data_IF_496069131138
#
_entry.id   IF_496069131138
#
_cell.length_a   1.000
_cell.length_b   1.000
_cell.length_c   1.000
_cell.angle_alpha   90.00
_cell.angle_beta   90.00
_cell.angle_gamma   90.00
#
_symmetry.space_group_name_H-M   'P 1'
#
loop_
_entity.id
_entity.type
_entity.pdbx_description
1 polymer ?
#
# COMPACT_ATOMS: atom_id res chain seq x y z
N UNK A 1 -35.86 -14.74 -4.48
CA UNK A 1 -35.34 -13.58 -3.88
C UNK A 1 -34.48 -12.86 -4.52
N UNK A 2 -33.88 -11.80 -5.17
CA UNK A 2 -33.41 -10.95 -5.90
C UNK A 2 -31.91 -10.42 -5.22
N UNK A 3 -31.08 -10.68 -6.00
CA UNK A 3 -29.60 -10.29 -5.04
C UNK A 3 -29.54 -9.41 -4.45
N UNK A 4 -28.35 -9.10 -3.93
CA UNK A 4 -28.06 -7.75 -3.32
C UNK A 4 -26.69 -7.55 -3.08
N UNK A 5 -26.37 -6.01 -3.36
CA UNK A 5 -24.69 -5.85 -3.42
C UNK A 5 -24.23 -6.34 -1.64
N UNK A 6 -22.93 -7.31 -1.27
CA UNK A 6 -22.66 -7.50 0.03
C UNK A 6 -21.74 -6.52 0.23
N UNK A 7 -20.84 -5.78 -0.36
CA UNK A 7 -19.45 -5.14 -0.34
C UNK A 7 -19.32 -4.55 -2.09
N UNK A 8 -19.36 -3.39 -2.07
CA UNK A 8 -18.52 -2.57 -3.21
C UNK A 8 -17.25 -1.49 -2.91
N UNK A 9 -15.97 -1.40 -3.72
CA UNK A 9 -15.30 -1.00 -3.98
C UNK A 9 -14.56 -0.66 -5.00
N UNK A 10 -14.38 0.93 -5.26
CA UNK A 10 -13.45 1.00 -6.67
C UNK A 10 -12.61 1.67 -6.53
N UNK A 11 -11.91 1.92 -7.37
CA UNK A 11 -10.88 2.98 -7.81
C UNK A 11 -9.38 3.00 -8.36
N UNK A 12 -8.50 3.72 -8.37
CA UNK A 12 -7.35 3.21 -8.66
C UNK A 12 -6.21 2.13 -8.67
N UNK A 13 -5.89 1.64 -9.53
CA UNK A 13 -4.96 0.80 -8.66
C UNK A 13 -3.56 1.09 -9.76
N UNK A 14 -2.41 0.46 -9.38
CA UNK A 14 -1.24 0.31 -10.71
C UNK A 14 -0.51 2.13 -10.81
N UNK A 15 -1.08 2.65 -9.84
CA UNK A 15 -0.39 4.72 -9.61
C UNK A 15 1.11 4.50 -9.50
N UNK A 16 2.02 5.11 -10.37
CA UNK A 16 3.23 4.80 -10.64
C UNK A 16 3.70 6.11 -9.92
N UNK A 17 4.67 6.31 -8.98
CA UNK A 17 4.70 7.80 -8.21
C UNK A 17 6.28 7.68 -8.04
N UNK A 18 6.71 8.72 -9.11
CA UNK A 18 8.41 8.54 -8.78
C UNK A 18 8.40 10.18 -8.12
N UNK A 19 9.11 10.02 -6.73
CA UNK A 19 9.21 11.44 -6.20
C UNK A 19 10.80 11.59 -6.39
N UNK A 20 11.56 13.06 -6.51
CA UNK A 20 12.75 13.36 -6.37
C UNK A 20 12.87 14.49 -5.16
N UNK A 21 13.59 14.36 -4.16
CA UNK A 21 13.79 15.61 -3.48
C UNK A 21 15.44 16.02 -3.99
N UNK A 22 15.97 17.16 -4.26
CA UNK A 22 17.27 17.72 -4.39
C UNK A 22 17.42 18.88 -3.51
N UNK A 23 18.52 18.18 -2.78
CA UNK A 23 19.54 19.30 -1.63
C UNK A 23 20.45 19.88 -2.56
N UNK A 24 19.44 21.74 -2.67
CA UNK A 24 20.38 22.65 -3.30
C UNK A 24 21.56 22.69 -2.81
N UNK A 25 21.77 23.14 -1.06
CA UNK A 25 23.04 23.37 -0.28
C UNK A 25 24.06 22.09 -0.87
N UNK A 26 23.50 21.10 -0.90
CA UNK A 26 24.72 19.69 -0.89
C UNK A 26 24.86 19.31 -2.23
N UNK A 27 23.97 19.28 -3.24
CA UNK A 27 24.05 18.57 -4.67
C UNK A 27 23.04 17.27 -4.43
N UNK A 28 22.60 16.61 -2.93
CA UNK A 28 22.37 15.08 -2.98
C UNK A 28 21.39 15.42 -3.37
N UNK A 29 20.65 14.27 -3.54
CA UNK A 29 19.34 13.82 -4.43
C UNK A 29 18.93 12.81 -3.56
N UNK A 30 17.15 12.56 -3.32
CA UNK A 30 16.80 11.13 -2.73
C UNK A 30 15.66 11.25 -3.72
N UNK A 31 16.02 9.75 -4.30
CA UNK A 31 14.53 9.26 -4.90
C UNK A 31 13.57 8.15 -4.19
N UNK A 32 12.16 7.94 -4.38
CA UNK A 32 11.54 7.40 -3.85
C UNK A 32 10.79 7.23 -5.29
N UNK A 33 10.39 5.93 -5.37
CA UNK A 33 9.34 4.93 -5.85
C UNK A 33 8.41 3.96 -5.56
N UNK A 34 7.64 4.32 -5.58
CA UNK A 34 6.55 3.39 -5.60
C UNK A 34 5.42 3.30 -6.20
N UNK A 35 4.09 2.43 -6.38
CA UNK A 35 3.27 2.05 -6.56
C UNK A 35 2.21 1.69 -5.77
N UNK A 36 1.22 2.68 -6.30
CA UNK A 36 -0.26 3.12 -5.25
C UNK A 36 -1.31 2.40 -5.85
N UNK A 37 -1.94 1.87 -5.22
CA UNK A 37 -3.41 1.64 -5.01
C UNK A 37 -4.17 2.54 -4.32
N UNK A 38 -5.20 2.78 -4.52
CA UNK A 38 -6.65 3.43 -4.10
C UNK A 38 -7.71 2.87 -3.95
N UNK A 39 -8.48 2.11 -2.97
CA UNK A 39 -9.74 1.63 -3.02
C UNK A 39 -10.85 2.59 -2.50
N UNK A 40 -12.41 2.97 -2.85
CA UNK A 40 -12.65 3.80 -1.94
C UNK A 40 -14.19 3.00 -1.96
N UNK A 41 -14.53 2.88 -0.05
CA UNK A 41 -15.87 2.12 0.28
C UNK A 41 -16.72 3.29 0.57
N UNK A 42 -17.77 3.12 0.44
CA UNK A 42 -18.77 4.34 1.38
C UNK A 42 -20.36 4.20 0.09
N UNK A 43 -21.23 5.03 0.54
CA UNK A 43 -22.39 4.70 -0.26
C UNK A 43 -22.60 5.01 -1.68
N UNK A 44 -22.29 4.14 -2.76
CA UNK A 44 -21.82 3.87 -3.94
C UNK A 44 -22.54 2.81 -4.43
N UNK A 45 -24.10 2.32 -3.82
CA UNK A 45 -24.73 1.08 -4.49
C UNK A 45 -25.53 1.54 -5.68
N UNK A 46 -25.98 2.69 -5.83
CA UNK A 46 -26.65 3.55 -6.83
C UNK A 46 -25.86 3.08 -7.85
N UNK A 47 -24.88 3.12 -8.23
CA UNK A 47 -23.76 3.12 -9.81
C UNK A 47 -23.67 1.83 -10.04
N UNK A 48 -23.86 0.52 -9.17
CA UNK A 48 -24.17 -0.85 -9.22
C UNK A 48 -25.68 -0.84 -9.55
N UNK A 49 -26.21 -0.47 -8.88
CA UNK A 49 -27.81 -1.36 -9.03
C UNK A 49 -28.58 0.12 -10.29
N UNK A 50 -28.39 0.82 -10.00
CA UNK A 50 -29.46 1.69 -11.06
C UNK A 50 -28.32 2.67 -11.75
N UNK A 51 -27.06 2.07 -12.35
CA UNK A 51 -26.29 2.57 -13.29
C UNK A 51 -26.36 4.49 -12.84
N UNK A 52 -26.31 4.63 -11.73
CA UNK A 52 -26.12 6.27 -11.71
C UNK A 52 -24.85 6.71 -10.97
N UNK A 53 -23.98 7.07 -11.98
CA UNK A 53 -22.72 7.26 -11.41
C UNK A 53 -22.09 8.35 -10.36
N UNK A 54 -23.62 9.56 -9.85
CA UNK A 54 -23.57 10.63 -9.56
C UNK A 54 -22.40 10.33 -8.04
N UNK A 55 -22.55 9.14 -7.39
CA UNK A 55 -21.45 8.99 -6.27
C UNK A 55 -20.53 8.34 -6.38
N UNK A 56 -19.66 8.25 -7.83
CA UNK A 56 -18.47 7.98 -8.34
C UNK A 56 -17.51 8.83 -8.35
N UNK A 57 -16.29 8.98 -7.91
CA UNK A 57 -15.33 9.73 -7.95
C UNK A 57 -14.45 9.25 -8.91
N UNK A 58 -14.41 9.73 -10.03
CA UNK A 58 -13.62 9.55 -11.61
C UNK A 58 -12.38 8.79 -11.42
N UNK A 59 -11.82 7.60 -11.73
CA UNK A 59 -10.84 7.36 -11.34
C UNK A 59 -9.24 8.33 -12.05
N UNK A 60 -9.47 8.64 -12.84
CA UNK A 60 -8.55 9.59 -13.61
C UNK A 60 -8.34 10.71 -12.39
N UNK A 61 -9.13 11.52 -11.75
CA UNK A 61 -9.35 12.60 -10.82
C UNK A 61 -8.37 11.66 -9.25
N UNK A 62 -8.42 10.70 -8.74
CA UNK A 62 -7.77 9.94 -8.03
C UNK A 62 -6.82 9.67 -8.15
N UNK A 63 -6.46 9.38 -9.65
CA UNK A 63 -4.60 9.61 -10.06
C UNK A 63 -4.07 10.63 -10.21
N UNK A 64 -5.04 11.35 -10.51
CA UNK A 64 -4.70 13.08 -10.23
C UNK A 64 -4.22 13.87 -9.00
N UNK A 65 -5.19 13.03 -7.46
CA UNK A 65 -5.02 13.52 -6.49
C UNK A 65 -3.93 13.06 -5.88
N UNK A 66 -3.06 11.73 -6.25
CA UNK A 66 -1.88 10.66 -5.58
C UNK A 66 -0.89 11.68 -6.44
N UNK A 67 -0.88 11.88 -7.29
CA UNK A 67 0.20 13.16 -7.77
C UNK A 67 0.51 14.38 -6.87
N UNK A 68 -0.44 15.63 -6.97
CA UNK A 68 -0.98 16.20 -5.98
C UNK A 68 -0.64 16.30 -4.76
N UNK A 69 -0.69 14.89 -4.07
CA UNK A 69 -1.02 14.56 -2.74
C UNK A 69 1.05 14.45 -2.66
N UNK A 70 1.67 13.60 -3.18
CA UNK A 70 3.18 13.42 -3.56
C UNK A 70 3.77 14.57 -3.88
N UNK A 71 3.18 15.13 -4.44
CA UNK A 71 3.96 16.40 -4.57
C UNK A 71 3.73 17.65 -3.05
N UNK A 72 2.44 17.43 -2.68
CA UNK A 72 2.25 18.36 -1.63
C UNK A 72 2.79 18.07 -0.10
N UNK A 73 2.96 16.66 0.58
CA UNK A 73 3.10 15.51 1.46
C UNK A 73 4.68 14.98 1.19
N UNK A 74 5.22 14.58 2.32
CA UNK A 74 5.97 13.41 2.57
C UNK A 74 5.76 12.10 2.44
N UNK A 75 6.28 11.64 0.99
CA UNK A 75 6.38 10.24 0.73
C UNK A 75 6.85 9.31 1.56
N UNK A 76 7.71 9.74 2.37
CA UNK A 76 8.34 9.07 3.13
C UNK A 76 8.42 9.11 4.71
N UNK A 77 7.75 7.73 5.44
CA UNK A 77 7.59 7.00 5.12
C UNK A 77 6.14 6.53 4.74
N UNK A 78 6.48 5.50 4.25
CA UNK A 78 5.07 5.33 2.97
C UNK A 78 3.80 4.81 3.87
N UNK A 79 3.63 4.39 5.32
CA UNK A 79 3.13 4.79 6.22
C UNK A 79 2.16 6.25 6.25
N UNK A 80 3.00 6.80 6.34
CA UNK A 80 2.27 8.74 6.47
C UNK A 80 1.57 8.69 5.36
N UNK A 81 2.44 8.31 4.26
CA UNK A 81 1.44 9.18 2.92
C UNK A 81 0.07 8.33 2.32
N UNK A 82 0.49 7.43 2.76
CA UNK A 82 -0.96 6.08 2.59
C UNK A 82 -2.31 6.83 3.36
N UNK A 83 -1.47 7.04 4.50
CA UNK A 83 -3.03 7.66 5.81
C UNK A 83 -3.22 8.83 5.20
N UNK A 84 -2.02 10.09 5.15
CA UNK A 84 -2.42 11.05 4.39
C UNK A 84 -3.94 10.80 3.40
N UNK A 85 -3.40 9.88 2.35
CA UNK A 85 -3.90 9.71 0.92
C UNK A 85 -5.38 9.22 1.36
N UNK A 86 -5.15 8.31 2.36
CA UNK A 86 -6.56 7.62 2.89
C UNK A 86 -7.79 8.89 3.50
N UNK A 87 -6.76 9.84 4.24
CA UNK A 87 -7.44 10.60 4.75
C UNK A 87 -8.10 11.46 4.43
N UNK A 88 -7.48 11.90 2.71
CA UNK A 88 -7.71 12.75 2.37
C UNK A 88 -9.34 12.68 1.64
N UNK A 89 -9.13 11.38 0.81
CA UNK A 89 -10.65 10.88 0.03
C UNK A 89 -11.97 11.41 1.29
N UNK A 90 -11.62 10.27 2.27
CA UNK A 90 -12.99 9.77 3.06
C UNK A 90 -13.40 11.70 3.92
N UNK A 91 -12.38 12.69 4.08
CA UNK A 91 -12.97 13.97 4.82
C UNK A 91 -13.21 14.83 3.01
N UNK A 92 -13.11 14.54 1.93
CA UNK A 92 -13.40 15.06 0.55
C UNK A 92 -14.79 14.93 -0.14
N UNK A 93 -14.70 13.39 0.33
CA UNK A 93 -16.21 12.88 -0.14
C UNK A 93 -16.99 11.79 0.83
N UNK A 94 -18.05 13.25 1.29
CA UNK A 94 -19.06 12.67 2.61
C UNK A 94 -20.23 11.65 2.56
N UNK A 95 -20.04 10.68 1.50
CA UNK A 95 -20.15 9.54 0.72
C UNK A 95 -19.23 8.31 0.71
N UNK A 96 -18.13 8.67 1.16
CA UNK A 96 -17.13 7.74 1.11
C UNK A 96 -16.42 7.17 2.32
N UNK A 97 -16.88 6.37 3.37
CA UNK A 97 -16.51 6.17 4.98
C UNK A 97 -15.46 5.42 4.96
N UNK A 98 -14.75 4.76 3.82
CA UNK A 98 -13.63 4.18 3.96
C UNK A 98 -12.39 4.09 3.19
N UNK A 99 -11.79 4.82 2.53
CA UNK A 99 -10.47 4.08 1.86
C UNK A 99 -9.41 3.25 2.22
N UNK A 100 -8.71 2.34 1.47
CA UNK A 100 -7.97 1.48 1.24
C UNK A 100 -6.97 1.79 0.62
N UNK A 101 -5.31 1.87 0.88
CA UNK A 101 -4.44 2.70 0.06
C UNK A 101 -3.38 1.63 0.41
N UNK A 102 -3.10 1.00 -0.62
CA UNK A 102 -1.93 -0.29 -0.63
C UNK A 102 -0.87 0.21 -1.48
N UNK A 103 0.20 0.88 -1.22
CA UNK A 103 1.45 1.01 -1.57
C UNK A 103 2.89 0.03 -1.56
N UNK A 104 3.65 0.15 -2.75
CA UNK A 104 4.42 -0.73 -3.11
C UNK A 104 5.61 0.29 -2.95
N UNK A 105 6.74 0.19 -2.39
CA UNK A 105 8.14 1.18 -2.51
C UNK A 105 8.94 0.13 -3.13
N UNK A 106 9.44 0.62 -3.78
CA UNK A 106 11.07 0.22 -4.66
C UNK A 106 11.96 0.79 -3.81
N UNK A 107 13.45 -0.01 -3.37
CA UNK A 107 14.63 0.10 -2.85
C UNK A 107 15.65 0.46 -4.14
N UNK A 108 16.36 1.75 -3.86
CA UNK A 108 16.98 2.31 -4.52
C UNK A 108 18.15 2.91 -3.56
N UNK A 109 19.43 1.75 -3.81
CA UNK A 109 20.82 2.11 -2.99
C UNK A 109 21.68 3.43 -4.02
N UNK A 110 22.38 3.97 -3.12
CA UNK A 110 23.25 4.90 -3.49
C UNK A 110 24.67 3.71 -4.42
N UNK A 111 24.46 4.76 -5.24
CA UNK A 111 26.00 4.06 -5.81
C UNK A 111 27.15 4.74 -5.08
N UNK A 112 28.45 4.11 -5.20
CA UNK A 112 29.57 4.56 -4.37
C UNK A 112 30.83 4.44 -5.34
N UNK A 113 31.45 5.77 -5.66
CA UNK A 113 32.36 6.36 -6.37
C UNK A 113 33.61 6.22 -5.71
N UNK A 114 34.76 5.74 -5.90
CA UNK A 114 36.06 5.77 -5.24
C UNK A 114 35.97 6.40 -3.91
N UNK A 115 35.21 5.05 -3.21
CA UNK A 115 34.99 5.36 -1.68
C UNK A 115 33.63 6.55 -1.21
N UNK A 116 33.26 7.04 -2.15
CA UNK A 116 32.49 8.55 -2.00
C UNK A 116 31.16 7.78 -2.71
N UNK A 117 29.59 7.79 -1.72
CA UNK A 117 28.81 8.04 -2.13
C UNK A 117 28.63 9.29 -3.26
N UNK A 118 27.69 8.06 -4.34
CA UNK A 118 27.36 9.19 -5.50
C UNK A 118 26.69 10.70 -5.21
N UNK A 119 26.46 11.86 -5.49
CA UNK A 119 24.99 12.70 -5.27
C UNK A 119 23.80 11.92 -5.97
N UNK A 120 23.65 11.51 -7.10
CA UNK A 120 22.19 11.01 -7.71
C UNK A 120 22.46 10.17 -8.79
N UNK A 121 23.16 9.53 -8.65
CA UNK A 121 23.27 7.47 -9.10
C UNK A 121 23.09 6.73 -7.82
N UNK A 122 21.92 5.48 -8.96
CA UNK A 122 21.73 5.05 -7.68
C UNK A 122 20.93 3.39 -8.87
N UNK A 123 21.36 2.07 -7.68
CA UNK A 123 21.15 1.12 -8.26
C UNK A 123 20.19 0.22 -7.57
N UNK A 124 19.50 -0.83 -8.26
CA UNK A 124 18.83 -2.06 -7.35
C UNK A 124 19.56 -2.78 -7.53
N UNK A 125 20.15 -3.07 -5.86
CA UNK A 125 20.73 -3.62 -4.82
C UNK A 125 19.67 -4.86 -4.61
N UNK A 126 18.59 -5.69 -5.08
CA UNK A 126 17.76 -6.50 -4.22
C UNK A 126 16.31 -6.24 -5.64
N UNK A 127 15.50 -7.24 -5.29
CA UNK A 127 14.17 -7.46 -6.01
C UNK A 127 12.97 -6.87 -4.55
N UNK A 128 13.19 -7.30 -3.25
CA UNK A 128 12.65 -6.80 -2.26
C UNK A 128 11.66 -5.79 -2.52
N UNK A 129 10.85 -5.86 -1.44
CA UNK A 129 9.85 -4.15 -1.67
C UNK A 129 9.52 -3.89 -0.32
N UNK A 130 9.45 -2.73 -0.04
CA UNK A 130 8.70 -2.62 1.33
C UNK A 130 7.55 -1.99 0.89
N UNK A 131 6.42 -2.85 1.43
CA UNK A 131 4.98 -2.22 1.03
C UNK A 131 4.03 -1.97 2.47
N UNK A 132 3.13 -1.15 2.03
CA UNK A 132 2.10 -0.82 3.49
C UNK A 132 0.71 -0.99 3.02
N UNK A 133 -0.26 -1.45 3.62
CA UNK A 133 -1.76 -1.78 3.63
C UNK A 133 -2.28 -0.71 4.64
N UNK A 134 -3.03 0.09 3.93
CA UNK A 134 -3.54 1.60 5.06
C UNK A 134 -5.05 1.05 5.14
N UNK A 135 -5.77 1.07 5.79
CA UNK A 135 -7.43 1.23 6.17
C UNK A 135 -7.71 2.26 6.75
N UNK A 136 -7.81 3.52 6.46
CA UNK A 136 -8.46 4.73 6.70
C UNK A 136 -10.19 4.77 6.33
N UNK A 137 -10.32 4.77 7.88
CA UNK A 137 -12.28 5.06 8.11
C UNK A 137 -12.38 6.45 8.52
N UNK A 138 -13.23 7.28 7.86
CA UNK A 138 -13.76 8.32 8.54
C UNK A 138 -13.98 8.15 9.72
N UNK A 139 -14.09 10.04 10.80
CA UNK A 139 -14.46 10.04 11.68
C UNK A 139 -15.40 11.04 12.08
N UNK A 140 -15.77 11.65 13.31
CA UNK A 140 -16.17 12.29 13.61
C UNK A 140 -15.01 14.02 13.38
N UNK A 141 -15.13 14.53 12.84
CA UNK A 141 -14.92 15.74 12.39
C UNK A 141 -15.55 16.59 11.22
N UNK A 142 -16.30 17.81 11.84
CA UNK A 142 -16.89 19.25 10.59
C UNK A 142 -15.58 19.45 9.82
N UNK A 143 -13.98 19.29 10.24
CA UNK A 143 -12.99 19.79 9.46
C UNK A 143 -12.77 19.51 8.37
N UNK A 144 -12.12 20.52 7.48
CA UNK A 144 -11.92 19.96 5.92
C UNK A 144 -10.18 19.73 6.15
N UNK A 145 -9.23 20.09 7.45
CA UNK A 145 -8.18 20.53 7.40
C UNK A 145 -7.64 18.93 8.31
N UNK A 146 -6.77 17.94 7.00
CA UNK A 146 -6.62 16.92 7.12
C UNK A 146 -5.60 16.41 8.47
N UNK A 147 -5.17 17.56 9.21
CA UNK A 147 -4.24 17.57 10.08
C UNK A 147 -4.92 17.24 11.26
N UNK A 148 -6.24 17.64 11.49
CA UNK A 148 -7.15 18.14 12.77
C UNK A 148 -8.23 16.66 12.66
N UNK A 149 -8.18 15.91 11.82
CA UNK A 149 -9.33 15.08 11.30
C UNK A 149 -9.35 13.77 12.84
N UNK A 150 -9.99 13.28 13.21
CA UNK A 150 -10.60 11.99 13.98
C UNK A 150 -10.40 11.14 12.50
N UNK A 151 -10.01 10.29 12.52
CA UNK A 151 -9.71 9.19 11.87
C UNK A 151 -9.63 7.82 12.15
N UNK A 152 -9.75 6.34 11.63
CA UNK A 152 -9.56 5.20 12.64
C UNK A 152 -8.79 4.71 10.87
N UNK A 153 -7.13 4.57 11.54
CA UNK A 153 -6.43 4.20 10.82
C UNK A 153 -5.65 3.22 10.88
N UNK A 154 -5.77 1.73 10.46
CA UNK A 154 -5.52 0.69 10.81
C UNK A 154 -4.49 0.23 9.79
N UNK A 155 -2.81 0.11 9.82
CA UNK A 155 -1.76 0.22 9.32
C UNK A 155 -1.31 -1.63 9.51
N UNK A 156 -0.91 -2.06 7.99
CA UNK A 156 -0.14 -3.57 8.13
C UNK A 156 1.00 -2.72 7.00
N UNK A 157 2.41 -2.95 7.55
CA UNK A 157 3.60 -2.85 6.92
C UNK A 157 4.27 -4.58 6.33
N UNK A 158 4.97 -4.18 5.79
CA UNK A 158 5.46 -5.27 5.14
C UNK A 158 7.01 -5.54 4.36
N UNK A 159 7.64 -6.28 4.13
CA UNK A 159 9.24 -6.31 3.65
C UNK A 159 8.62 -7.56 2.43
N UNK A 160 8.39 -7.50 1.43
CA UNK A 160 7.97 -9.02 0.79
C UNK A 160 8.88 -9.05 -0.49
N UNK A 161 9.50 -10.62 -0.62
CA UNK A 161 10.27 -11.14 -2.11
C UNK A 161 11.64 -10.90 -1.39
N UNK A 162 12.34 -11.07 0.07
CA UNK A 162 13.64 -10.87 0.44
C UNK A 162 13.99 -11.98 0.09
N UNK A 163 15.00 -12.37 -1.00
CA UNK A 163 16.09 -13.27 -1.20
C UNK A 163 17.02 -13.83 -0.74
N UNK A 164 16.88 -14.90 0.29
CA UNK A 164 17.59 -15.44 1.47
C UNK A 164 18.10 -16.46 0.72
N UNK A 165 19.97 -17.12 1.10
CA UNK A 165 20.31 -17.78 0.63
C UNK A 165 21.44 -18.45 1.57
N UNK A 166 21.17 -19.54 2.31
CA UNK A 166 22.06 -20.32 3.45
C UNK A 166 22.55 -21.70 2.58
N UNK A 167 24.10 -21.29 2.33
CA UNK A 167 25.02 -22.13 1.70
C UNK A 167 25.04 -23.83 2.26
N UNK A 168 24.78 -24.10 3.22
CA UNK A 168 25.21 -25.47 4.33
C UNK A 168 24.19 -25.40 5.68
N UNK A 169 24.08 -26.03 6.96
CA UNK A 169 23.75 -26.12 7.87
C UNK A 169 22.13 -26.47 7.57
N UNK A 170 21.46 -26.17 6.51
CA UNK A 170 19.89 -26.60 5.95
C UNK A 170 19.61 -27.85 5.99
N UNK A 171 19.56 -28.49 6.93
CA UNK A 171 18.97 -29.62 7.09
C UNK A 171 17.50 -30.04 7.83
N UNK A 172 17.00 -31.37 6.83
CA UNK A 172 15.88 -31.17 6.88
C UNK A 172 15.37 -33.01 7.04
N UNK A 173 15.24 -33.40 8.48
CA UNK A 173 15.72 -34.52 8.84
C UNK A 173 14.82 -35.17 10.32
N UNK A 174 14.29 -35.85 10.75
CA UNK A 174 13.23 -36.31 11.91
C UNK A 174 12.08 -35.69 11.86
N UNK A 175 10.98 -35.67 10.10
CA UNK A 175 9.96 -35.28 10.07
C UNK A 175 9.15 -37.00 10.03
N UNK A 176 7.75 -36.43 10.20
CA UNK A 176 6.82 -37.05 10.32
C UNK A 176 7.31 -38.29 9.08
N UNK A 177 6.88 -39.50 9.21
CA UNK A 177 7.19 -40.26 7.73
C UNK A 177 5.70 -40.44 8.03
N UNK A 178 4.41 -40.77 7.08
CA UNK A 178 3.55 -41.36 6.79
C UNK A 178 3.82 -42.58 5.43
N UNK A 179 2.55 -43.22 5.06
CA UNK A 179 2.48 -44.42 3.70
C UNK A 179 2.75 -43.74 2.41
N UNK A 180 3.22 -42.58 2.53
CA UNK A 180 3.68 -41.81 1.13
C UNK A 180 5.20 -40.84 1.74
N UNK A 181 5.30 -41.01 2.40
CA UNK A 181 6.51 -40.04 2.59
C UNK A 181 7.87 -40.80 1.58
N UNK A 182 7.52 -40.18 0.48
CA UNK A 182 9.38 -40.61 -0.22
C UNK A 182 10.64 -39.66 -0.03
N UNK A 183 10.19 -38.92 0.98
CA UNK A 183 11.66 -37.11 0.83
C UNK A 183 12.83 -38.57 1.66
N UNK A 184 14.06 -38.29 1.16
CA UNK A 184 15.09 -38.86 2.05
C UNK A 184 15.30 -37.96 2.86
N UNK A 185 16.06 -38.16 4.05
CA UNK A 185 16.41 -36.96 5.10
C UNK A 185 17.47 -36.39 4.56
N UNK A 186 17.98 -35.34 5.08
CA UNK A 186 19.06 -34.86 4.84
C UNK A 186 19.82 -34.03 6.10
N UNK A 187 21.17 -34.16 6.21
CA UNK A 187 21.99 -33.59 7.32
C UNK A 187 22.45 -32.31 6.58
N UNK A 188 22.77 -32.01 5.32
CA UNK A 188 23.15 -30.95 5.22
C UNK A 188 22.32 -30.67 3.80
N UNK A 189 22.07 -29.23 3.06
CA UNK A 189 21.34 -28.70 1.68
C UNK A 189 21.59 -27.00 1.54
N UNK A 190 22.21 -26.55 0.65
CA UNK A 190 21.89 -25.68 0.29
C UNK A 190 20.32 -25.26 -0.15
N UNK A 191 19.78 -23.72 0.49
CA UNK A 191 18.61 -23.33 0.82
C UNK A 191 18.72 -22.03 0.58
N UNK A 192 17.79 -21.59 -0.56
CA UNK A 192 17.32 -20.48 -0.94
C UNK A 192 15.84 -20.36 -1.23
N UNK A 193 15.20 -19.14 -0.35
CA UNK A 193 13.98 -18.87 -0.36
C UNK A 193 13.61 -17.47 -0.25
N UNK A 194 12.82 -17.32 -0.90
CA UNK A 194 12.17 -15.69 -0.57
C UNK A 194 10.69 -15.00 1.07
N UNK A 195 11.96 -14.15 1.58
CA UNK A 195 11.00 -14.12 2.91
C UNK A 195 9.52 -12.78 2.47
N UNK A 196 8.59 -13.26 3.19
CA UNK A 196 7.65 -11.93 3.43
C UNK A 196 7.11 -11.88 4.96
N UNK A 197 7.45 -10.86 5.68
CA UNK A 197 7.12 -10.44 6.80
C UNK A 197 6.11 -9.27 6.52
N UNK A 198 4.97 -9.52 7.29
CA UNK A 198 3.87 -8.58 7.35
C UNK A 198 4.56 -8.16 8.95
N UNK A 199 3.53 -6.97 9.37
CA UNK A 199 3.25 -6.49 10.96
C UNK A 199 2.10 -5.60 10.81
N UNK A 200 1.53 -5.61 11.94
CA UNK A 200 0.33 -4.28 11.98
C UNK A 200 0.46 -3.90 13.02
N UNK A 201 0.36 -2.56 12.84
CA UNK A 201 0.22 -1.52 13.87
C UNK A 201 -1.00 -1.70 14.18
N UNK A 202 -0.81 -1.05 16.31
CA UNK A 202 -2.29 -0.46 16.77
C UNK A 202 -2.83 0.54 16.16
N UNK A 203 -4.21 0.27 15.31
CA UNK A 203 -4.75 1.65 15.21
C UNK A 203 -4.70 3.18 15.56
N UNK A 204 -4.25 4.05 14.30
CA UNK A 204 -3.85 5.38 14.51
C UNK A 204 -5.46 6.13 14.85
N UNK A 205 -5.20 6.97 15.52
CA UNK A 205 -6.60 7.87 15.29
C UNK A 205 -6.57 9.03 14.88
N UNK A 206 -4.94 10.01 14.09
CA UNK A 206 -5.13 10.57 13.06
C UNK A 206 -3.51 10.72 12.00
N UNK A 207 -3.96 11.57 11.30
CA UNK A 207 -2.53 11.47 10.63
C UNK A 207 -1.38 11.70 11.43
N UNK A 208 -1.84 12.81 12.23
CA UNK A 208 -0.27 13.79 13.04
C UNK A 208 0.00 12.07 14.55
N UNK A 209 -0.71 11.15 14.45
CA UNK A 209 -0.51 10.15 15.34
C UNK A 209 0.45 9.42 14.70
N UNK A 210 0.21 8.99 13.21
CA UNK A 210 1.17 8.05 12.30
C UNK A 210 2.66 9.10 12.03
N UNK A 211 2.44 10.61 12.40
CA UNK A 211 3.32 11.17 12.74
C UNK A 211 4.51 11.60 13.08
N UNK A 212 5.18 10.53 13.82
CA UNK A 212 6.46 10.25 14.22
C UNK A 212 7.84 10.72 13.71
N UNK A 213 8.00 12.16 13.12
CA UNK A 213 8.47 12.96 12.27
C UNK A 213 9.99 13.53 12.97
N UNK A 214 10.41 12.88 14.67
CA UNK A 214 11.72 13.29 15.00
C UNK A 214 12.94 13.04 14.05
N UNK A 215 12.41 12.36 13.77
CA UNK A 215 14.07 11.81 12.59
C UNK A 215 14.31 12.78 11.36
N UNK A 216 13.40 13.55 10.99
CA UNK A 216 12.91 13.79 9.51
C UNK A 216 13.88 15.34 9.33
N UNK A 217 14.69 15.65 10.60
CA UNK A 217 15.82 16.88 10.74
C UNK A 217 15.51 17.91 10.02
N UNK A 218 14.21 18.13 9.24
CA UNK A 218 14.01 19.53 8.90
C UNK A 218 13.73 19.41 7.16
N UNK A 219 14.19 18.36 6.51
CA UNK A 219 14.29 18.04 4.93
C UNK A 219 13.18 18.79 4.57
N UNK A 220 13.44 19.74 3.59
CA UNK A 220 12.66 20.88 2.68
C UNK A 220 12.04 19.96 1.22
N UNK A 221 11.15 19.02 1.82
CA UNK A 221 10.41 17.71 0.80
C UNK A 221 9.60 18.27 0.52
N UNK A 222 8.61 19.18 0.55
CA UNK A 222 6.94 19.02 0.17
C UNK A 222 6.94 20.35 -0.52
N UNK A 223 6.17 20.63 -1.58
CA UNK A 223 5.49 21.73 -2.20
C UNK A 223 6.83 21.88 -3.09
N UNK A 224 7.20 23.35 -3.29
CA UNK A 224 8.56 23.66 -4.46
C UNK A 224 9.29 23.00 -4.21
N UNK A 225 9.77 22.63 -3.28
CA UNK A 225 11.49 21.69 -2.96
C UNK A 225 11.39 20.32 -3.42
N UNK A 226 10.34 19.64 -4.10
CA UNK A 226 9.80 18.03 -4.73
C UNK A 226 9.51 17.98 -5.80
N UNK A 227 10.01 17.14 -6.67
CA UNK A 227 9.66 16.92 -8.20
C UNK A 227 9.35 15.57 -8.16
N UNK A 228 8.01 16.04 -8.93
CA UNK A 228 6.74 14.16 -8.81
C UNK A 228 6.96 14.02 -10.27
N UNK A 229 7.49 13.13 -10.78
CA UNK A 229 7.46 12.70 -12.10
C UNK A 229 6.38 11.76 -12.44
N UNK A 230 5.36 11.91 -13.21
CA UNK A 230 4.70 11.28 -13.93
C UNK A 230 4.90 10.20 -15.08
N UNK A 231 4.98 8.60 -14.62
CA UNK A 231 5.56 7.86 -15.76
C UNK A 231 4.18 8.03 -17.01
N UNK A 232 4.46 7.74 -18.01
CA UNK A 232 3.44 8.27 -19.09
C UNK A 232 2.36 6.36 -19.11
N UNK A 233 1.54 6.11 -18.50
CA UNK A 233 0.89 4.77 -18.20
C UNK A 233 -0.10 4.66 -19.35
N UNK A 234 -0.78 4.13 -19.46
CA UNK A 234 -1.57 2.72 -20.46
C UNK A 234 -3.11 3.18 -19.15
N UNK A 235 -4.34 3.19 -19.98
CA UNK A 235 -5.35 3.22 -18.49
C UNK A 235 -5.47 2.21 -17.84
N UNK A 236 -5.75 2.32 -16.57
CA UNK A 236 -5.45 1.41 -15.84
C UNK A 236 -7.23 1.66 -14.82
N UNK A 237 -7.76 0.86 -14.06
CA UNK A 237 -9.08 0.94 -12.85
C UNK A 237 -9.23 -0.85 -12.21
N UNK A 238 -9.40 -0.29 -11.13
CA UNK A 238 -10.00 -1.63 -10.48
C UNK A 238 -10.98 -1.48 -9.40
N UNK A 239 -11.86 -2.49 -10.27
CA UNK A 239 -14.02 -2.57 -9.58
C UNK A 239 -13.54 -4.07 -8.51
N UNK A 240 -14.12 -4.14 -7.48
CA UNK A 240 -14.11 -4.90 -6.33
C UNK A 240 -15.47 -5.20 -6.25
N UNK A 241 -16.28 -6.28 -6.25
CA UNK A 241 -17.75 -6.31 -5.09
C UNK A 241 -17.50 -8.05 -5.07
N UNK A 242 -18.48 -7.93 -3.98
CA UNK A 242 -19.03 -8.98 -3.83
C UNK A 242 -20.79 -9.21 -3.72
N UNK A 243 -21.58 -10.22 -4.34
CA UNK A 243 -22.33 -10.21 -4.58
C UNK A 243 -23.02 -11.93 -3.45
N UNK A 244 -24.32 -11.59 -2.75
CA UNK A 244 -24.57 -13.08 -2.37
C UNK A 244 -25.54 -13.08 -2.14
N UNK A 245 -26.44 -14.60 -2.12
CA UNK A 245 -27.89 -14.56 -2.11
C UNK A 245 -27.83 -15.20 -0.12
N UNK A 246 -29.22 -14.62 0.23
CA UNK A 246 -29.74 -15.46 1.49
C UNK A 246 -29.50 -16.94 1.70
N UNK A 247 -28.77 -17.25 2.55
CA UNK A 247 -28.41 -19.14 2.60
C UNK A 247 -29.91 -19.49 2.90
N UNK A 248 -30.38 -20.53 2.01
CA UNK A 248 -31.58 -21.26 2.47
C UNK A 248 -30.89 -22.35 2.72
N UNK A 249 -31.40 -22.57 3.96
CA UNK A 249 -30.95 -23.78 5.06
C UNK A 249 -30.53 -24.64 4.43
N UNK A 250 -29.36 -25.32 4.65
CA UNK A 250 -28.63 -26.70 3.85
C UNK A 250 -29.55 -27.75 4.48
N UNK A 251 -30.48 -27.43 4.28
CA UNK A 251 -31.05 -29.65 4.07
C UNK A 251 -30.78 -30.44 2.83
N UNK A 252 -29.59 -31.11 2.98
CA UNK A 252 -30.51 -32.65 3.34
C UNK A 252 -28.50 -32.88 2.69
N UNK A 253 -27.93 -34.11 4.13
CA UNK A 253 -27.24 -34.82 4.03
C UNK A 253 -27.53 -35.79 3.46
N UNK A 254 -26.69 -36.69 2.32
CA UNK A 254 -26.89 -37.66 1.53
C UNK A 254 -27.19 -38.73 3.01
N UNK A 255 -27.89 -39.53 3.04
CA UNK A 255 -27.98 -40.86 3.74
C UNK A 255 -27.10 -42.10 2.76
N UNK A 256 -26.70 -42.65 4.24
CA UNK A 256 -25.26 -43.75 3.96
C UNK A 256 -25.73 -44.33 2.08
#
# INVERSE_FOLDING_TARGET
MTPKLAAARYGKDNVRVYKVHRNEETGVHTVVEMTVCVLLEGDIETSYTKADNSVVVATDSMKNTIYIMAKLYPVTPPELFASILGSHFTATYPHIHTAHVDIVTLRWARMTFDGKPHPHSFLRDGTETRNVSATVSEGNSGSKDITSLTSTISLTSSISGLSVLKSTNSQFHNFIRDEYTTLPETWDRVLSTNVDANWMWQPFTSVDAVKHLSWHKGLKNTGKNAEVYVPQSGPNGLIKCKVGRAGENRRETPKL
#
